data_IF_988826056049
#
_entry.id   IF_988826056049
#
_cell.length_a   1.000
_cell.length_b   1.000
_cell.length_c   1.000
_cell.angle_alpha   90.00
_cell.angle_beta   90.00
_cell.angle_gamma   90.00
#
_symmetry.space_group_name_H-M   'P 1'
#
loop_
_entity.id
_entity.type
_entity.pdbx_description
1 polymer ?
#
# COMPACT_ATOMS: atom_id res chain seq x y z
N UNK A 1 16.58 7.86 3.03
CA UNK A 1 15.93 8.66 1.86
C UNK A 1 15.51 9.60 1.96
N UNK A 2 16.27 10.62 3.16
CA UNK A 2 14.95 11.60 4.05
C UNK A 2 15.95 13.44 3.60
N UNK A 3 17.08 13.50 2.69
CA UNK A 3 17.66 14.56 2.62
C UNK A 3 17.90 15.51 1.65
N UNK A 4 16.56 15.08 0.21
CA UNK A 4 15.43 16.25 -0.63
C UNK A 4 14.60 16.96 -0.03
N UNK A 5 13.73 16.86 1.31
CA UNK A 5 13.21 17.82 1.89
C UNK A 5 11.83 17.84 1.05
N UNK A 6 11.34 16.78 -0.36
CA UNK A 6 10.29 16.06 -0.68
C UNK A 6 9.06 16.11 0.08
N UNK A 7 7.85 16.94 0.04
CA UNK A 7 6.84 16.86 0.22
C UNK A 7 6.40 15.86 0.77
N UNK A 8 5.48 15.03 1.32
CA UNK A 8 5.18 13.55 1.20
C UNK A 8 3.84 13.65 0.61
N UNK A 9 3.20 15.20 0.64
CA UNK A 9 1.83 15.47 -0.22
C UNK A 9 1.75 15.65 -1.34
N UNK A 10 3.19 15.95 -1.72
CA UNK A 10 3.28 15.88 -3.18
C UNK A 10 2.92 15.32 -4.35
N UNK A 11 2.25 15.13 -5.37
CA UNK A 11 1.92 14.29 -6.32
C UNK A 11 3.21 13.49 -7.05
N UNK A 12 3.30 12.37 -6.94
CA UNK A 12 4.37 11.66 -7.99
C UNK A 12 4.49 12.12 -9.81
N UNK A 13 3.50 12.32 -10.32
CA UNK A 13 2.77 12.76 -11.36
C UNK A 13 3.36 14.38 -12.13
N UNK A 14 3.23 14.91 -10.80
CA UNK A 14 3.40 16.38 -10.67
C UNK A 14 4.73 16.56 -10.42
N UNK A 15 5.70 16.10 -9.97
CA UNK A 15 7.28 15.97 -9.55
C UNK A 15 7.78 15.03 -10.86
N UNK A 16 7.62 14.27 -11.35
CA UNK A 16 7.83 13.30 -12.64
C UNK A 16 7.44 14.43 -14.04
N UNK A 17 6.43 14.93 -13.70
CA UNK A 17 5.70 15.18 -15.33
C UNK A 17 5.34 14.54 -16.07
N UNK A 18 4.65 13.52 -15.74
CA UNK A 18 3.78 12.40 -16.22
C UNK A 18 2.40 12.96 -16.42
N UNK A 19 2.12 12.63 -17.44
CA UNK A 19 0.71 12.36 -17.77
C UNK A 19 0.21 11.00 -18.19
N UNK A 20 -0.40 10.79 -16.36
CA UNK A 20 -0.71 9.24 -16.55
C UNK A 20 -2.22 9.35 -16.94
N UNK A 21 -3.14 9.75 -16.94
CA UNK A 21 -4.40 9.92 -17.03
C UNK A 21 -5.03 9.27 -15.97
N UNK A 22 -6.65 9.82 -16.25
CA UNK A 22 -7.14 9.29 -14.35
C UNK A 22 -7.48 7.55 -13.64
N UNK A 23 -7.41 6.99 -14.64
CA UNK A 23 -7.86 5.58 -14.50
C UNK A 23 -6.95 4.57 -13.85
N UNK A 24 -6.17 5.37 -13.22
CA UNK A 24 -4.64 4.50 -12.90
C UNK A 24 -4.20 5.00 -11.19
N UNK A 25 -3.35 4.22 -10.67
CA UNK A 25 -2.77 4.74 -9.31
C UNK A 25 -2.03 5.96 -9.14
N UNK A 26 -0.83 6.09 -10.35
CA UNK A 26 -0.40 7.18 -10.77
C UNK A 26 -1.03 8.40 -10.77
N UNK A 27 -2.78 8.64 -11.14
CA UNK A 27 -3.30 10.12 -10.75
C UNK A 27 -3.29 10.36 -9.17
N UNK A 28 -3.19 9.75 -8.23
CA UNK A 28 -3.71 10.12 -6.97
C UNK A 28 -2.45 9.18 -5.94
N UNK A 29 -1.02 9.07 -6.46
CA UNK A 29 0.09 8.40 -5.88
C UNK A 29 0.63 9.70 -5.30
N UNK A 30 1.09 9.93 -4.12
CA UNK A 30 1.73 11.04 -3.52
C UNK A 30 3.12 10.64 -3.08
N UNK A 31 4.23 11.07 -3.10
CA UNK A 31 5.21 11.05 -2.28
C UNK A 31 5.24 9.94 -0.84
N UNK A 32 4.61 10.48 0.14
CA UNK A 32 4.21 9.56 0.94
C UNK A 32 3.68 7.84 0.53
N UNK A 33 2.45 7.87 -0.37
CA UNK A 33 2.31 6.50 -1.06
C UNK A 33 3.65 5.92 -1.18
N UNK A 34 4.47 6.39 -2.02
CA UNK A 34 5.49 5.82 -2.92
C UNK A 34 6.72 4.92 -1.87
N UNK A 35 6.73 6.11 -0.62
CA UNK A 35 7.29 6.04 0.40
C UNK A 35 7.09 4.50 0.94
N UNK A 36 5.58 4.14 1.25
CA UNK A 36 4.86 2.87 1.75
C UNK A 36 5.70 1.23 0.89
N UNK A 37 5.56 1.80 -0.71
CA UNK A 37 5.91 0.70 -1.34
C UNK A 37 7.50 0.68 -1.51
N UNK A 38 7.89 1.50 -1.53
CA UNK A 38 9.74 1.60 -1.78
C UNK A 38 10.55 0.84 -0.21
N UNK A 39 9.60 0.88 0.37
CA UNK A 39 9.58 0.03 2.18
C UNK A 39 9.20 -1.02 2.09
N UNK A 40 7.93 -1.48 1.45
CA UNK A 40 7.74 -2.73 1.20
C UNK A 40 8.83 -3.80 0.55
N UNK A 41 9.22 -2.99 -0.81
CA UNK A 41 10.23 -3.79 -1.50
C UNK A 41 11.58 -3.87 -0.77
N UNK A 42 11.83 -2.85 -0.02
CA UNK A 42 13.32 -3.04 0.76
C UNK A 42 12.98 -3.78 2.21
N UNK A 43 11.84 -4.77 2.14
CA UNK A 43 11.54 -5.42 3.16
C UNK A 43 11.39 -4.54 4.82
N UNK A 44 11.54 -3.44 4.54
CA UNK A 44 12.02 -2.44 5.69
C UNK A 44 10.22 -2.27 6.41
N UNK A 45 9.48 -3.21 7.26
CA UNK A 45 8.16 -3.08 7.49
C UNK A 45 7.65 -2.42 8.51
N UNK A 46 8.71 -2.00 9.22
CA UNK A 46 8.06 -0.94 10.00
C UNK A 46 7.98 0.71 9.01
N UNK A 47 8.73 0.66 8.96
CA UNK A 47 8.83 2.25 7.87
C UNK A 47 7.41 2.07 6.88
N UNK A 48 7.21 0.66 6.17
CA UNK A 48 6.01 0.25 5.61
C UNK A 48 4.46 0.40 6.09
N UNK A 49 4.59 0.05 7.33
CA UNK A 49 3.51 -0.15 8.26
C UNK A 49 2.75 1.75 8.25
N UNK A 50 4.12 2.89 8.72
CA UNK A 50 4.35 4.00 8.81
C UNK A 50 3.65 5.11 7.37
N UNK A 51 4.29 4.53 6.53
CA UNK A 51 3.69 4.87 5.22
C UNK A 51 1.98 4.50 5.11
N UNK A 52 2.13 3.46 5.39
CA UNK A 52 0.58 2.88 4.60
C UNK A 52 -0.52 3.46 5.73
N UNK A 53 0.33 4.12 6.99
CA UNK A 53 -0.95 4.45 7.67
C UNK A 53 -1.00 5.69 6.94
N UNK A 54 0.01 6.35 6.92
CA UNK A 54 -0.45 7.95 6.23
C UNK A 54 -1.09 7.68 4.69
N UNK A 55 -0.74 6.92 4.11
CA UNK A 55 -1.33 6.59 3.02
C UNK A 55 -3.09 6.77 3.37
N UNK A 56 -3.62 5.72 4.16
CA UNK A 56 -4.55 5.55 4.55
C UNK A 56 -5.35 7.10 5.15
N UNK A 57 -4.99 7.72 6.02
CA UNK A 57 -5.03 9.04 6.74
C UNK A 57 -5.54 9.96 5.62
N UNK A 58 -4.68 10.05 4.55
CA UNK A 58 -4.93 11.15 3.45
C UNK A 58 -4.87 11.20 2.03
N UNK A 59 -5.08 9.91 1.76
CA UNK A 59 -5.37 9.50 0.75
C UNK A 59 -6.85 8.66 0.56
N UNK A 60 -7.08 7.99 1.75
CA UNK A 60 -8.28 6.82 1.97
C UNK A 60 -9.67 7.76 0.99
N UNK A 61 -10.12 9.45 0.98
CA UNK A 61 -10.73 9.56 0.44
C UNK A 61 -11.10 9.89 -0.40
N UNK A 62 -10.02 9.92 -1.35
CA UNK A 62 -9.72 9.56 -2.66
C UNK A 62 -9.41 8.41 -3.61
N UNK A 63 -9.93 7.09 -2.74
CA UNK A 63 -9.72 6.01 -3.49
C UNK A 63 -10.85 5.42 -3.73
N UNK A 64 -10.73 4.45 -5.00
CA UNK A 64 -11.88 3.66 -5.36
C UNK A 64 -12.17 2.17 -3.84
N UNK A 65 -13.44 2.21 -4.23
CA UNK A 65 -13.30 0.99 -3.26
C UNK A 65 -12.31 -0.17 -2.90
N UNK A 66 -12.39 -0.16 -4.20
CA UNK A 66 -11.33 -1.61 -3.94
C UNK A 66 -9.81 -1.50 -3.47
N UNK A 67 -9.27 -0.19 -3.90
CA UNK A 67 -8.53 0.24 -3.63
C UNK A 67 -7.69 0.60 -1.84
N UNK A 68 -8.84 1.01 -1.48
CA UNK A 68 -9.28 1.35 0.31
C UNK A 68 -8.97 0.19 0.81
N UNK A 69 -9.89 -0.99 -0.18
CA UNK A 69 -10.19 -2.33 0.53
C UNK A 69 -8.50 -2.72 0.51
N UNK A 70 -8.07 -2.95 -0.85
CA UNK A 70 -6.78 -3.61 -0.39
C UNK A 70 -5.91 -2.74 0.97
N UNK A 71 -5.80 -1.09 0.97
CA UNK A 71 -4.88 -0.60 2.19
C UNK A 71 -5.43 -0.87 3.42
N UNK A 72 -6.52 -1.16 3.87
CA UNK A 72 -7.12 -1.58 5.16
C UNK A 72 -6.75 -3.28 5.36
N UNK A 73 -6.52 -4.04 3.93
CA UNK A 73 -5.94 -5.42 4.40
C UNK A 73 -4.35 -5.13 4.23
N UNK A 74 -3.98 -4.37 3.39
CA UNK A 74 -2.21 -4.17 3.85
C UNK A 74 -1.95 -3.77 5.46
N UNK A 75 -2.63 -2.85 5.70
CA UNK A 75 -2.52 -2.48 7.29
C UNK A 75 -2.91 -3.25 8.20
N UNK A 76 -3.66 -3.94 7.79
CA UNK A 76 -3.87 -5.51 8.63
C UNK A 76 -2.52 -6.02 8.97
N UNK A 77 -2.11 -6.66 7.79
CA UNK A 77 -1.32 -7.41 7.53
C UNK A 77 0.26 -7.05 8.37
N UNK A 78 0.82 -5.79 7.86
CA UNK A 78 1.30 -5.05 8.65
C UNK A 78 1.44 -5.09 9.68
N UNK A 79 0.45 -4.72 10.75
CA UNK A 79 0.26 -4.43 11.96
C UNK A 79 0.45 -6.20 12.87
N UNK A 80 -0.39 -7.20 11.72
CA UNK A 80 -0.11 -8.86 12.49
C UNK A 80 1.91 -9.14 12.12
N UNK A 81 2.42 -8.43 11.09
CA UNK A 81 3.64 -8.53 11.08
C UNK A 81 4.71 -8.19 12.42
N UNK A 82 4.00 -7.04 12.92
CA UNK A 82 4.48 -6.45 14.27
C UNK A 82 4.34 -7.65 15.70
N UNK A 83 3.56 -8.25 15.64
CA UNK A 83 2.91 -9.26 16.49
C UNK A 83 4.09 -10.59 16.28
N UNK A 84 5.07 -10.54 17.16
CA UNK A 84 5.86 -12.02 17.39
C UNK A 84 5.14 -13.13 17.58
N UNK A 85 4.00 -13.08 19.13
CA UNK A 85 3.20 -14.15 19.58
C UNK A 85 2.73 -14.82 18.43
N UNK A 86 1.90 -13.96 17.46
CA UNK A 86 0.94 -13.99 16.65
C UNK A 86 1.46 -15.22 15.53
N UNK A 87 0.55 -16.65 15.08
CA UNK A 87 1.02 -16.90 13.72
C UNK A 87 -0.26 -16.55 12.74
N UNK A 88 0.46 -16.03 11.83
CA UNK A 88 -0.44 -15.45 10.35
C UNK A 88 -1.32 -16.32 9.76
N UNK A 89 -0.87 -17.56 9.70
CA UNK A 89 -1.94 -18.27 8.91
C UNK A 89 -3.27 -18.87 9.88
N UNK A 90 -3.14 -18.45 11.33
CA UNK A 90 -4.52 -18.24 11.87
C UNK A 90 -5.40 -16.95 11.72
N UNK A 91 -4.74 -16.20 10.95
CA UNK A 91 -5.70 -15.10 10.51
C UNK A 91 -6.51 -15.42 9.14
N UNK A 92 -6.00 -15.62 8.30
CA UNK A 92 -5.86 -16.12 6.96
C UNK A 92 -7.75 -16.29 6.59
N UNK A 93 -8.33 -16.74 7.06
CA UNK A 93 -9.58 -17.41 7.11
C UNK A 93 -10.41 -16.10 7.12
N UNK A 94 -10.32 -15.47 8.25
CA UNK A 94 -10.84 -14.24 8.54
C UNK A 94 -10.97 -12.94 7.54
N UNK A 95 -9.22 -12.93 7.62
CA UNK A 95 -8.88 -11.51 6.28
C UNK A 95 -9.18 -12.32 5.40
N UNK A 96 -9.80 -13.35 4.41
CA UNK A 96 -10.46 -13.60 3.63
C UNK A 96 -12.11 -13.11 3.37
N UNK A 97 -12.44 -13.50 4.41
CA UNK A 97 -13.89 -13.11 4.86
C UNK A 97 -13.91 -11.85 4.73
N UNK A 98 -13.13 -10.79 5.61
CA UNK A 98 -13.27 -9.29 5.68
C UNK A 98 -12.61 -8.58 3.88
N UNK A 99 -11.61 -8.94 3.51
CA UNK A 99 -11.02 -8.29 2.61
C UNK A 99 -11.76 -8.66 1.29
N UNK A 100 -11.88 -9.94 1.12
CA UNK A 100 -11.96 -10.50 -0.06
C UNK A 100 -10.63 -11.45 -0.39
N UNK A 101 -10.50 -12.53 -1.25
CA UNK A 101 -9.25 -13.11 -1.20
C UNK A 101 -8.45 -12.53 -2.12
N UNK A 102 -8.32 -12.21 -3.33
CA UNK A 102 -7.76 -10.83 -4.38
C UNK A 102 -7.02 -10.29 -3.60
N UNK A 103 -7.63 -9.69 -2.75
CA UNK A 103 -7.54 -8.24 -1.35
C UNK A 103 -5.82 -8.96 -0.57
N UNK A 104 -6.60 -9.81 -0.28
CA UNK A 104 -5.39 -11.07 0.87
C UNK A 104 -3.89 -11.17 0.35
N UNK A 105 -4.27 -11.45 -1.28
CA UNK A 105 -3.58 -12.53 -2.12
C UNK A 105 -2.47 -11.33 -2.73
N UNK A 106 -3.05 -10.54 -2.71
CA UNK A 106 -1.96 -9.08 -3.58
C UNK A 106 -1.81 -7.79 -2.29
N UNK A 107 -2.19 -8.14 -0.99
CA UNK A 107 -1.58 -7.36 0.09
C UNK A 107 -0.04 -8.58 0.66
N UNK A 108 -0.52 -8.95 0.63
CA UNK A 108 0.46 -10.56 0.94
C UNK A 108 2.03 -10.56 -0.13
N UNK A 109 1.62 -10.12 -1.53
CA UNK A 109 2.42 -10.32 -2.38
C UNK A 109 3.27 -9.54 -2.04
N UNK A 110 2.51 -8.09 -1.71
CA UNK A 110 3.18 -6.67 -1.45
C UNK A 110 4.43 -6.76 -0.23
N UNK A 111 3.93 -7.40 0.68
CA UNK A 111 4.42 -7.66 2.35
C UNK A 111 5.46 -9.01 2.00
N UNK A 112 5.80 -9.65 0.75
CA UNK A 112 6.90 -10.12 0.71
C UNK A 112 7.73 -9.33 -0.13
N UNK A 113 7.57 -8.08 -0.48
CA UNK A 113 8.32 -7.49 -2.10
C UNK A 113 8.54 -8.15 -3.58
N UNK A 114 7.16 -9.79 -3.27
CA UNK A 114 7.38 -10.29 -4.56
C UNK A 114 7.09 -9.24 -5.67
N UNK A 115 5.98 -8.43 -5.00
CA UNK A 115 4.99 -7.43 -6.07
C UNK A 115 4.57 -6.44 -5.19
N UNK A 116 6.10 -5.39 -5.53
CA UNK A 116 6.04 -3.97 -4.78
C UNK A 116 5.00 -2.57 -5.36
N UNK A 117 4.91 -3.40 -6.05
CA UNK A 117 4.12 -1.45 -7.16
C UNK A 117 3.01 -2.18 -7.98
N UNK A 118 2.42 -0.84 -7.40
CA UNK A 118 1.19 -0.16 -7.77
C UNK A 118 -0.19 -1.02 -8.45
N UNK A 119 -0.89 -0.80 -7.34
CA UNK A 119 -2.09 -1.78 -7.60
C UNK A 119 -2.78 -1.09 -8.82
N UNK A 120 -3.26 -2.43 -9.75
CA UNK A 120 -4.03 -1.91 -10.88
C UNK A 120 -4.90 -2.98 -10.94
N UNK A 121 -6.30 -2.15 -10.62
CA UNK A 121 -7.67 -3.14 -10.68
C UNK A 121 -7.74 -2.87 -12.47
N UNK A 122 -7.86 -4.70 -12.57
CA UNK A 122 -7.29 -5.17 -13.51
C UNK A 122 -6.42 -5.04 -14.88
N UNK A 123 -5.43 -5.37 -13.97
CA UNK A 123 -4.22 -5.64 -15.23
C UNK A 123 -4.58 -6.92 -15.97
N UNK A 124 -4.85 -6.58 -17.34
CA UNK A 124 -4.22 -7.81 -18.29
C UNK A 124 -2.60 -7.74 -18.30
#
# INVERSE_FOLDING_TARGET
MDDEGLDDFTRVRELLGLATGKDNGWYTLRVGELKAMLALAGGDLEQALIWTEWTMEFNASVFSAERANYYRCLQTLLLLSQEEERQPLQYLNAFIRMYGADAVEAASAALSGEAAVLWSPGGR
#
